data_IF_329144524205
#
_entry.id   IF_329144524205
#
_cell.length_a   1.000
_cell.length_b   1.000
_cell.length_c   1.000
_cell.angle_alpha   90.00
_cell.angle_beta   90.00
_cell.angle_gamma   90.00
#
_symmetry.space_group_name_H-M   'P 1'
#
loop_
_entity.id
_entity.type
_entity.pdbx_description
1 polymer ?
#
# COMPACT_ATOMS: atom_id res chain seq x y z
N UNK A 1 -74.31 -34.14 0.27
CA UNK A 1 -72.84 -34.60 0.83
C UNK A 1 -71.67 -34.94 0.28
N UNK A 2 -71.64 -34.50 -1.26
CA UNK A 2 -70.37 -34.54 -1.79
C UNK A 2 -69.45 -33.52 -1.56
N UNK A 3 -69.50 -32.77 -1.40
CA UNK A 3 -68.53 -31.41 -0.39
C UNK A 3 -67.49 -31.68 0.40
N UNK A 4 -68.11 -32.87 1.58
CA UNK A 4 -67.25 -32.90 2.35
C UNK A 4 -66.03 -34.06 1.94
N UNK A 5 -66.91 -35.24 1.01
CA UNK A 5 -65.44 -36.06 0.84
C UNK A 5 -64.38 -35.73 0.17
N UNK A 6 -64.31 -34.88 -0.97
CA UNK A 6 -63.59 -34.32 -1.81
C UNK A 6 -62.10 -33.28 -1.12
N UNK A 7 -62.87 -32.84 0.30
CA UNK A 7 -62.10 -32.41 1.02
C UNK A 7 -60.88 -33.09 1.49
N UNK A 8 -61.18 -33.99 2.06
CA UNK A 8 -60.89 -35.56 3.29
C UNK A 8 -59.47 -36.06 2.27
N UNK A 9 -60.27 -36.37 0.95
CA UNK A 9 -58.95 -36.59 -0.39
C UNK A 9 -57.86 -35.63 -0.60
N UNK A 10 -58.14 -34.38 -0.36
CA UNK A 10 -56.93 -33.75 -0.97
C UNK A 10 -56.25 -32.97 0.28
N UNK A 11 -56.39 -33.23 1.27
CA UNK A 11 -55.80 -33.53 2.47
C UNK A 11 -55.07 -34.42 2.47
N UNK A 12 -55.43 -35.87 2.23
CA UNK A 12 -54.92 -36.91 2.34
C UNK A 12 -53.63 -37.08 1.52
N UNK A 13 -53.89 -36.19 0.41
CA UNK A 13 -52.99 -36.50 -1.18
C UNK A 13 -51.63 -35.30 -0.67
N UNK A 14 -51.84 -34.16 -0.03
CA UNK A 14 -50.82 -33.50 0.45
C UNK A 14 -50.31 -33.79 1.76
N UNK A 15 -50.51 -34.56 2.51
CA UNK A 15 -49.52 -34.81 3.71
C UNK A 15 -48.67 -36.24 3.46
N UNK A 16 -49.56 -37.61 2.04
CA UNK A 16 -48.70 -38.10 1.67
C UNK A 16 -47.53 -37.87 1.07
N UNK A 17 -47.43 -36.33 0.37
CA UNK A 17 -46.46 -36.40 -0.89
C UNK A 17 -45.05 -35.67 0.47
N UNK A 18 -45.56 -35.52 1.78
CA UNK A 18 -44.42 -34.38 2.54
C UNK A 18 -43.75 -35.69 3.13
N UNK A 19 -43.76 -36.85 3.31
CA UNK A 19 -42.61 -37.65 4.19
C UNK A 19 -42.29 -38.82 3.50
N UNK A 20 -42.26 -38.83 2.00
CA UNK A 20 -40.76 -39.42 1.57
C UNK A 20 -40.03 -38.67 0.42
N UNK A 21 -38.65 -38.77 1.53
CA UNK A 21 -38.03 -37.63 1.11
C UNK A 21 -36.90 -37.37 2.32
N UNK A 22 -36.17 -38.35 3.13
CA UNK A 22 -35.35 -37.89 3.97
C UNK A 22 -34.41 -39.42 3.06
N UNK A 23 -33.72 -39.17 1.88
CA UNK A 23 -32.86 -39.91 2.78
C UNK A 23 -31.63 -38.83 2.87
N UNK A 24 -30.78 -39.60 3.62
CA UNK A 24 -29.54 -38.63 4.14
C UNK A 24 -28.78 -38.51 3.08
N UNK A 25 -28.80 -37.88 1.82
CA UNK A 25 -28.40 -37.41 0.94
C UNK A 25 -26.43 -36.55 1.27
N UNK A 26 -25.65 -37.60 1.51
CA UNK A 26 -23.98 -36.96 1.42
C UNK A 26 -24.14 -36.08 0.98
N UNK A 27 -23.88 -34.53 1.35
CA UNK A 27 -23.92 -33.51 0.07
C UNK A 27 -22.31 -33.96 -0.56
N UNK A 28 -22.36 -34.41 -1.34
CA UNK A 28 -21.20 -34.11 -2.83
C UNK A 28 -21.76 -33.30 -2.98
N UNK A 29 -20.49 -32.42 -2.40
CA UNK A 29 -20.00 -30.89 -3.22
C UNK A 29 -20.27 -31.12 -5.02
N UNK A 30 -20.70 -30.59 -5.41
CA UNK A 30 -20.79 -30.68 -6.84
C UNK A 30 -19.86 -30.53 -7.87
N UNK A 31 -19.30 -31.23 -8.88
CA UNK A 31 -18.05 -30.92 -9.68
C UNK A 31 -18.07 -29.33 -9.94
N UNK A 32 -18.79 -28.87 -10.28
CA UNK A 32 -19.02 -27.75 -10.81
C UNK A 32 -19.12 -26.87 -9.61
N UNK A 33 -19.37 -26.80 -8.30
CA UNK A 33 -18.71 -25.92 -7.36
C UNK A 33 -17.05 -26.14 -6.92
N UNK A 34 -16.57 -27.30 -6.55
CA UNK A 34 -15.62 -27.75 -6.46
C UNK A 34 -14.65 -26.77 -8.35
N UNK A 35 -14.82 -27.23 -9.23
CA UNK A 35 -14.28 -26.26 -10.16
C UNK A 35 -14.15 -24.90 -9.92
N UNK A 36 -15.35 -24.15 -9.80
CA UNK A 36 -15.71 -22.76 -9.33
C UNK A 36 -14.70 -22.33 -8.55
N UNK A 37 -14.63 -23.03 -7.07
CA UNK A 37 -14.06 -22.53 -5.91
C UNK A 37 -12.37 -22.68 -6.58
N UNK A 38 -12.02 -23.84 -7.35
CA UNK A 38 -10.73 -23.92 -8.27
C UNK A 38 -10.44 -22.89 -9.01
N UNK A 39 -10.95 -22.46 -9.69
CA UNK A 39 -11.52 -21.20 -10.77
C UNK A 39 -10.99 -19.81 -10.03
N UNK A 40 -12.03 -19.82 -9.27
CA UNK A 40 -11.86 -18.97 -8.39
C UNK A 40 -10.16 -18.48 -7.42
N UNK A 41 -9.14 -19.38 -7.29
CA UNK A 41 -8.54 -19.66 -6.20
C UNK A 41 -7.07 -19.29 -7.34
N UNK A 42 -6.19 -18.58 -6.78
CA UNK A 42 -4.67 -18.23 -7.47
C UNK A 42 -4.00 -19.76 -6.60
N UNK A 43 -3.52 -20.43 -8.23
CA UNK A 43 -2.76 -21.30 -7.83
C UNK A 43 -1.57 -21.09 -6.95
N UNK A 44 -1.03 -22.06 -5.65
CA UNK A 44 -0.19 -21.73 -4.53
C UNK A 44 1.05 -21.08 -5.37
N UNK A 45 1.26 -21.03 -6.08
CA UNK A 45 2.70 -20.84 -7.19
C UNK A 45 2.54 -19.34 -7.64
N UNK A 46 1.49 -18.78 -8.42
CA UNK A 46 1.00 -17.95 -8.58
C UNK A 46 0.58 -16.64 -7.05
N UNK A 47 0.41 -17.52 -5.76
CA UNK A 47 0.02 -16.80 -4.71
C UNK A 47 1.66 -16.35 -4.43
N UNK A 48 2.19 -17.31 -4.28
CA UNK A 48 4.08 -16.76 -3.77
C UNK A 48 4.67 -16.03 -4.80
N UNK A 49 4.35 -15.93 -6.10
CA UNK A 49 5.00 -15.44 -6.48
C UNK A 49 4.37 -14.27 -6.45
N UNK A 50 2.95 -13.55 -6.30
CA UNK A 50 2.75 -12.16 -5.85
C UNK A 50 3.04 -11.63 -4.49
N UNK A 51 3.13 -12.36 -3.47
CA UNK A 51 4.06 -12.36 -2.47
C UNK A 51 5.63 -12.24 -2.40
N UNK A 52 6.15 -12.36 -3.56
CA UNK A 52 7.57 -12.22 -3.40
C UNK A 52 7.27 -11.13 -4.10
N UNK A 53 6.68 -10.30 -5.43
CA UNK A 53 6.50 -9.14 -6.17
C UNK A 53 6.27 -8.32 -4.84
N UNK A 54 5.09 -8.47 -3.88
CA UNK A 54 5.04 -7.34 -3.12
C UNK A 54 6.61 -7.26 -2.25
N UNK A 55 7.13 -8.09 -2.01
CA UNK A 55 8.63 -8.28 -1.05
C UNK A 55 9.20 -7.38 -1.49
N UNK A 56 9.61 -7.31 -2.87
CA UNK A 56 10.34 -6.87 -3.85
C UNK A 56 9.93 -5.08 -3.65
N UNK A 57 8.82 -4.61 -4.03
CA UNK A 57 8.29 -3.32 -3.87
C UNK A 57 8.44 -3.30 -2.31
N UNK A 58 8.18 -3.66 -1.21
CA UNK A 58 8.28 -2.98 0.09
C UNK A 58 9.72 -2.59 0.25
N UNK A 59 10.55 -3.62 -0.34
CA UNK A 59 11.88 -3.35 -0.23
C UNK A 59 12.91 -2.15 -1.18
N UNK A 60 12.47 -1.93 -1.69
CA UNK A 60 12.47 -0.85 -2.92
C UNK A 60 11.63 0.69 -2.13
N UNK A 61 10.50 0.85 -1.65
CA UNK A 61 9.94 1.76 -1.45
C UNK A 61 10.85 2.23 0.19
N UNK A 62 11.61 1.11 0.94
CA UNK A 62 12.19 1.11 1.97
C UNK A 62 13.08 1.92 1.78
N UNK A 63 14.01 1.72 0.62
CA UNK A 63 15.28 2.86 0.26
C UNK A 63 14.69 3.95 -0.15
N UNK A 64 13.89 3.92 -0.93
CA UNK A 64 13.24 5.79 -1.04
C UNK A 64 12.92 6.22 0.07
N UNK A 65 12.17 5.57 1.07
CA UNK A 65 12.38 5.74 2.52
C UNK A 65 13.37 6.82 2.67
N UNK A 66 14.51 5.61 2.97
CA UNK A 66 16.08 5.90 3.45
C UNK A 66 16.12 7.31 2.75
N UNK A 67 16.80 7.06 1.77
CA UNK A 67 17.15 8.31 0.44
C UNK A 67 16.07 9.96 0.80
N UNK A 68 14.57 9.76 1.19
CA UNK A 68 14.44 10.77 0.93
C UNK A 68 15.06 11.61 2.42
N UNK A 69 15.21 10.63 3.71
CA UNK A 69 15.55 11.03 4.60
C UNK A 69 16.73 11.65 4.88
N UNK A 70 17.48 10.83 3.94
CA UNK A 70 19.01 11.72 3.59
C UNK A 70 18.98 12.70 2.99
N UNK A 71 18.00 12.90 2.34
CA UNK A 71 18.28 14.35 1.21
C UNK A 71 17.42 15.46 2.50
N UNK A 72 16.61 15.44 3.09
CA UNK A 72 16.04 15.94 4.06
C UNK A 72 16.86 16.48 4.96
N UNK A 73 17.87 15.52 5.76
CA UNK A 73 18.85 16.37 6.92
C UNK A 73 20.06 16.82 6.17
N UNK A 74 19.69 16.19 4.44
CA UNK A 74 20.87 17.62 3.83
C UNK A 74 20.65 18.82 3.64
N UNK A 75 19.47 18.89 3.08
CA UNK A 75 18.69 19.64 3.29
C UNK A 75 18.35 20.96 4.70
N UNK A 76 18.50 20.05 5.74
CA UNK A 76 18.30 20.97 6.83
C UNK A 76 19.85 21.54 7.26
N UNK A 77 20.44 20.67 6.99
CA UNK A 77 22.09 21.10 6.75
C UNK A 77 22.82 22.64 6.36
N UNK A 78 22.16 22.76 5.46
CA UNK A 78 22.17 23.77 3.88
C UNK A 78 21.66 24.81 5.08
N UNK A 79 19.85 24.56 5.11
CA UNK A 79 19.51 25.80 5.84
C UNK A 79 19.99 26.07 7.67
N UNK A 80 20.33 25.47 8.38
CA UNK A 80 21.18 25.60 9.73
C UNK A 80 22.43 26.85 8.91
N UNK A 81 22.85 26.02 7.74
CA UNK A 81 24.46 27.30 7.94
C UNK A 81 24.13 28.79 7.08
N UNK A 82 22.97 28.70 6.38
CA UNK A 82 22.48 29.69 5.87
C UNK A 82 21.62 30.68 7.12
N UNK A 83 20.97 30.28 7.84
CA UNK A 83 20.26 30.67 9.08
C UNK A 83 22.13 30.89 10.31
N UNK A 84 22.69 30.62 10.11
CA UNK A 84 23.95 31.07 10.84
C UNK A 84 24.99 31.90 10.40
N UNK A 85 24.72 32.25 9.13
CA UNK A 85 25.74 33.23 8.17
C UNK A 85 24.78 34.45 8.65
N UNK A 86 23.22 34.35 8.41
CA UNK A 86 22.04 35.54 8.30
C UNK A 86 22.39 36.33 9.98
N UNK A 87 22.34 35.07 11.00
CA UNK A 87 22.25 35.54 12.11
C UNK A 87 23.80 36.20 12.97
N UNK A 88 25.05 35.57 11.98
CA UNK A 88 26.26 35.97 12.27
C UNK A 88 26.56 38.11 12.03
N UNK A 89 25.69 37.96 10.93
CA UNK A 89 25.19 39.41 10.13
C UNK A 89 24.47 40.36 10.97
N UNK A 90 23.38 39.46 10.97
CA UNK A 90 22.46 40.37 12.34
C UNK A 90 22.81 40.50 13.81
N UNK A 91 23.83 39.56 14.70
CA UNK A 91 24.38 39.88 15.80
C UNK A 91 25.37 40.86 15.41
N UNK A 92 26.30 40.64 14.48
CA UNK A 92 27.51 42.23 13.96
C UNK A 92 26.54 43.17 14.60
N UNK A 93 25.64 43.67 13.86
CA UNK A 93 24.58 45.00 14.01
C UNK A 93 24.22 45.39 15.48
N UNK A 94 23.90 43.97 16.02
CA UNK A 94 23.56 44.39 17.65
C UNK A 94 24.81 44.29 18.80
N UNK A 95 25.93 44.36 18.45
CA UNK A 95 27.21 44.17 18.90
C UNK A 95 28.09 45.20 18.56
N UNK A 96 28.02 45.74 17.47
CA UNK A 96 29.48 46.72 17.17
C UNK A 96 30.91 46.76 16.31
N UNK A 97 30.93 44.86 16.56
CA UNK A 97 31.90 44.03 16.43
C UNK A 97 32.48 43.95 15.01
N UNK A 98 31.96 44.34 14.31
CA UNK A 98 32.38 44.52 12.87
C UNK A 98 31.42 46.33 11.87
N UNK A 99 32.52 46.57 10.74
CA UNK A 99 32.06 47.49 10.09
C UNK A 99 30.54 47.26 9.24
N UNK A 100 29.62 47.07 9.66
CA UNK A 100 28.46 46.35 8.80
C UNK A 100 28.41 46.63 7.19
N UNK A 101 27.67 45.96 6.54
CA UNK A 101 27.42 46.20 5.48
C UNK A 101 26.93 47.28 5.09
N UNK A 102 25.76 47.28 5.75
CA UNK A 102 24.80 48.54 6.58
C UNK A 102 25.37 49.96 6.45
N UNK A 103 26.58 49.90 7.34
CA UNK A 103 27.47 50.70 7.70
C UNK A 103 28.23 51.33 6.40
N UNK A 104 28.52 50.34 5.41
CA UNK A 104 29.02 50.78 4.06
C UNK A 104 28.07 51.86 3.49
N UNK A 105 26.64 51.73 3.99
CA UNK A 105 25.72 52.71 3.33
C UNK A 105 25.94 54.21 3.87
N UNK A 106 25.97 54.25 5.19
CA UNK A 106 26.55 55.53 5.87
C UNK A 106 27.54 56.11 5.23
N UNK A 107 28.75 54.96 5.32
CA UNK A 107 30.16 55.57 4.71
C UNK A 107 30.32 55.86 3.09
N UNK A 108 28.82 55.71 2.50
CA UNK A 108 28.83 56.43 1.34
C UNK A 108 29.22 57.98 1.23
N UNK A 109 30.60 58.59 0.08
CA UNK A 109 30.93 59.24 0.21
C UNK A 109 29.55 60.41 -0.85
N UNK A 110 28.82 59.86 -1.92
CA UNK A 110 28.11 60.15 -2.64
C UNK A 110 26.71 59.83 -3.01
N UNK A 111 25.73 60.18 -3.13
CA UNK A 111 24.28 59.41 -3.70
C UNK A 111 24.02 58.57 -4.43
N UNK A 112 25.52 58.56 -5.52
CA UNK A 112 25.45 57.66 -6.53
C UNK A 112 25.75 55.94 -5.81
N UNK A 113 26.86 56.20 -4.96
CA UNK A 113 27.27 54.97 -4.62
C UNK A 113 26.40 54.53 -3.09
N UNK A 114 25.45 55.39 -2.58
CA UNK A 114 24.28 54.83 -1.31
C UNK A 114 23.52 54.15 -2.29
N UNK A 115 23.06 54.61 -3.47
CA UNK A 115 22.15 53.50 -4.47
C UNK A 115 22.83 52.51 -4.71
N UNK A 116 23.63 52.15 -5.06
CA UNK A 116 24.69 51.50 -6.09
C UNK A 116 24.91 50.31 -4.26
N UNK A 117 25.75 50.84 -3.39
CA UNK A 117 24.93 49.78 -2.34
C UNK A 117 23.91 49.01 -1.59
N UNK A 118 22.90 50.15 -1.65
CA UNK A 118 21.47 49.93 -1.51
C UNK A 118 21.17 48.58 -2.33
N UNK A 119 21.18 48.35 -3.42
CA UNK A 119 21.14 47.48 -4.42
C UNK A 119 21.57 46.45 -4.33
N UNK A 120 22.88 46.50 -3.94
CA UNK A 120 23.81 45.00 -3.83
C UNK A 120 22.99 44.54 -2.60
N UNK A 121 22.98 45.31 -1.21
CA UNK A 121 22.47 44.36 -0.58
C UNK A 121 21.02 43.98 -0.30
N UNK A 122 20.11 44.63 -1.33
CA UNK A 122 19.01 44.66 -1.82
C UNK A 122 18.84 43.05 -2.74
N UNK A 123 19.66 42.76 -3.29
CA UNK A 123 19.74 41.60 -4.21
C UNK A 123 20.52 40.84 -3.01
N UNK A 124 21.25 40.57 -2.17
CA UNK A 124 22.26 39.73 -1.54
C UNK A 124 20.69 39.19 -0.51
N UNK A 125 19.96 40.23 -0.17
CA UNK A 125 18.78 39.78 0.95
C UNK A 125 18.03 38.66 -0.08
N UNK A 126 17.46 39.65 -1.02
CA UNK A 126 16.42 38.89 -2.18
C UNK A 126 16.84 37.47 -2.48
N UNK A 127 18.33 37.11 -2.95
CA UNK A 127 19.05 35.83 -3.14
C UNK A 127 18.51 34.89 -2.29
N UNK A 128 18.90 35.53 -0.69
CA UNK A 128 18.77 35.04 0.76
C UNK A 128 17.70 34.14 0.65
N UNK A 129 16.45 34.69 0.65
CA UNK A 129 15.19 34.63 0.78
C UNK A 129 14.40 33.76 -0.42
N UNK A 130 14.56 33.84 -1.67
CA UNK A 130 14.80 32.68 -2.42
C UNK A 130 15.18 31.48 -2.36
N UNK A 131 16.68 31.77 -1.47
CA UNK A 131 16.68 30.16 -1.34
C UNK A 131 16.38 29.32 -0.51
N UNK A 132 15.88 30.20 0.49
CA UNK A 132 14.82 29.56 2.11
C UNK A 132 13.78 29.01 1.89
N UNK A 133 12.92 29.99 0.76
CA UNK A 133 11.96 29.51 -0.11
C UNK A 133 11.53 28.17 -0.93
N UNK A 134 13.06 28.06 -1.48
CA UNK A 134 13.08 26.72 -2.29
C UNK A 134 13.66 25.60 -1.59
N UNK A 135 14.21 25.95 -0.46
CA UNK A 135 14.42 24.99 0.52
C UNK A 135 12.98 24.40 1.34
N UNK A 136 12.32 25.30 1.67
CA UNK A 136 10.72 24.93 2.56
C UNK A 136 10.25 24.25 1.51
N UNK A 137 10.22 24.72 -0.11
CA UNK A 137 9.34 23.85 -0.91
C UNK A 137 9.96 22.30 -1.52
N UNK A 138 11.43 22.63 -1.20
CA UNK A 138 12.14 21.22 -1.53
C UNK A 138 11.58 20.16 -0.34
N UNK A 139 11.84 20.79 1.21
CA UNK A 139 11.65 20.15 2.31
C UNK A 139 10.41 18.99 2.49
N UNK A 140 9.12 20.36 2.44
CA UNK A 140 7.73 20.23 2.40
C UNK A 140 7.53 18.84 0.53
N UNK A 141 8.12 18.91 -0.16
CA UNK A 141 7.91 18.10 -0.71
C UNK A 141 8.31 16.43 -0.49
N UNK A 142 9.73 16.48 -0.32
CA UNK A 142 10.26 15.48 0.61
C UNK A 142 9.70 14.53 1.59
N UNK A 143 8.98 15.46 2.30
CA UNK A 143 8.28 14.98 3.92
C UNK A 143 6.99 14.39 2.92
N UNK A 144 6.15 15.06 2.09
CA UNK A 144 5.20 14.39 1.42
C UNK A 144 5.14 13.37 0.96
N UNK A 145 6.52 12.96 0.05
CA UNK A 145 6.48 12.26 -0.61
C UNK A 145 6.62 10.83 0.14
N UNK A 146 7.57 10.90 1.24
CA UNK A 146 7.81 9.72 2.41
C UNK A 146 6.55 9.51 3.04
N UNK A 147 6.01 10.86 3.06
CA UNK A 147 4.90 9.82 3.77
C UNK A 147 3.80 9.33 3.27
N UNK A 148 3.68 9.40 1.71
CA UNK A 148 3.25 8.66 0.93
C UNK A 148 3.65 6.93 0.77
N UNK A 149 5.01 7.04 0.80
CA UNK A 149 5.58 6.11 0.49
C UNK A 149 5.42 5.28 1.82
N UNK A 150 5.35 5.50 2.93
CA UNK A 150 4.51 5.08 4.29
C UNK A 150 3.60 4.44 4.20
N UNK A 151 2.45 5.25 3.78
CA UNK A 151 1.40 4.91 3.38
C UNK A 151 1.15 3.76 2.26
N UNK A 152 1.78 3.61 1.35
CA UNK A 152 2.36 2.96 0.42
C UNK A 152 2.46 0.84 0.52
N UNK A 153 3.28 1.69 1.98
CA UNK A 153 4.12 0.33 2.31
C UNK A 153 3.16 -0.04 3.43
N UNK A 154 2.61 0.15 4.10
CA UNK A 154 1.78 -0.16 4.88
C UNK A 154 0.48 -1.17 4.07
N UNK A 155 0.26 -0.27 3.18
CA UNK A 155 -1.26 -0.85 2.50
C UNK A 155 -0.50 -2.32 1.57
N UNK A 156 1.00 -2.24 1.17
CA UNK A 156 1.79 -3.54 1.00
C UNK A 156 1.58 -4.06 1.56
N UNK A 157 2.11 -3.92 2.95
CA UNK A 157 1.98 -5.05 4.04
C UNK A 157 0.77 -5.95 4.40
N UNK A 158 -0.29 -4.80 4.14
CA UNK A 158 -1.54 -5.30 4.48
C UNK A 158 -2.13 -6.55 3.50
N UNK A 159 -1.59 -5.51 2.29
CA UNK A 159 -1.81 -6.62 0.82
C UNK A 159 -1.24 -8.44 1.16
N UNK A 160 -0.02 -8.08 1.26
CA UNK A 160 0.68 -9.69 1.82
C UNK A 160 0.25 -10.45 2.85
N UNK A 161 -0.17 -9.72 3.79
CA UNK A 161 -1.11 -10.39 5.30
C UNK A 161 -2.12 -11.26 3.96
N UNK A 162 -3.00 -10.13 3.72
CA UNK A 162 -4.13 -10.78 2.75
C UNK A 162 -3.72 -12.12 2.00
N UNK A 163 -2.55 -12.07 0.96
CA UNK A 163 -2.29 -13.12 0.60
C UNK A 163 -1.74 -14.24 0.93
N UNK A 164 -1.06 -14.22 2.26
CA UNK A 164 -0.05 -15.16 3.38
C UNK A 164 -1.89 -15.98 3.35
N UNK A 165 -2.37 -15.42 3.85
CA UNK A 165 -3.61 -16.10 4.31
C UNK A 165 -4.82 -16.32 3.42
N UNK A 166 -4.76 -16.27 2.19
CA UNK A 166 -5.47 -17.30 0.65
C UNK A 166 -4.67 -18.18 0.81
N UNK A 167 -3.42 -18.00 0.33
CA UNK A 167 -2.04 -18.93 0.23
C UNK A 167 -2.45 -20.35 1.75
N UNK A 168 -2.51 -19.61 2.56
CA UNK A 168 -3.25 -20.80 3.88
C UNK A 168 -4.35 -22.01 3.67
N UNK A 169 -5.50 -20.78 3.38
CA UNK A 169 -6.54 -21.68 2.79
C UNK A 169 -6.54 -22.14 1.77
N UNK A 170 -5.84 -22.23 0.62
CA UNK A 170 -5.68 -22.98 -0.93
C UNK A 170 -4.65 -24.63 0.03
N UNK A 171 -3.52 -24.18 0.53
CA UNK A 171 -2.71 -25.26 1.14
C UNK A 171 -4.29 -26.01 2.05
N UNK A 172 -5.24 -25.77 2.92
CA UNK A 172 -5.92 -26.55 3.55
C UNK A 172 -6.75 -26.93 2.74
N UNK A 173 -7.43 -27.04 1.11
CA UNK A 173 -8.14 -27.13 0.81
C UNK A 173 -7.51 -28.35 0.13
N UNK A 174 -6.47 -28.17 -0.17
CA UNK A 174 -5.59 -29.32 -1.12
C UNK A 174 -5.34 -30.36 -0.43
N UNK A 175 -4.96 -30.51 1.10
CA UNK A 175 -4.74 -31.46 2.18
C UNK A 175 -6.23 -32.16 2.17
N UNK A 176 -7.11 -31.23 2.62
CA UNK A 176 -8.97 -31.73 2.43
C UNK A 176 -9.02 -33.03 1.30
N UNK A 177 -8.74 -32.44 0.26
CA UNK A 177 -8.88 -33.29 -1.08
C UNK A 177 -8.05 -34.17 -1.09
N UNK A 178 -6.79 -34.38 -0.83
CA UNK A 178 -6.22 -35.43 -0.43
C UNK A 178 -6.03 -36.23 0.51
N UNK A 179 -6.78 -36.10 1.78
CA UNK A 179 -7.68 -36.73 2.65
C UNK A 179 -8.53 -37.38 1.86
N UNK A 180 -9.47 -37.06 1.52
CA UNK A 180 -11.30 -37.29 0.72
C UNK A 180 -10.57 -38.36 0.18
N UNK A 181 -9.48 -37.92 -0.84
CA UNK A 181 -8.90 -39.19 -2.14
C UNK A 181 -8.54 -40.44 -1.33
N UNK A 182 -7.66 -40.36 -0.24
CA UNK A 182 -6.77 -41.73 -0.04
C UNK A 182 -8.18 -42.07 0.97
N UNK A 183 -9.31 -41.64 1.39
CA UNK A 183 -10.30 -42.48 2.00
C UNK A 183 -11.47 -43.44 1.14
N UNK A 184 -11.16 -42.79 -0.14
CA UNK A 184 -12.03 -43.23 -1.15
C UNK A 184 -11.26 -43.79 -2.71
N UNK A 185 -10.35 -44.33 -2.29
CA UNK A 185 -9.52 -44.98 -3.85
C UNK A 185 -10.13 -45.00 -4.87
N UNK A 186 -11.38 -46.10 -5.36
CA UNK A 186 -11.69 -45.78 -6.45
C UNK A 186 -12.74 -44.76 -6.64
N UNK A 187 -12.57 -43.65 -6.15
CA UNK A 187 -13.31 -42.60 -6.46
C UNK A 187 -12.28 -41.63 -7.03
N UNK A 188 -11.08 -41.35 -5.98
CA UNK A 188 -9.79 -41.30 -5.73
C UNK A 188 -8.71 -41.19 -7.40
N UNK A 189 -8.97 -42.08 -8.57
CA UNK A 189 -8.50 -41.62 -9.89
C UNK A 189 -9.67 -41.55 -10.80
N UNK A 190 -10.77 -40.87 -10.65
CA UNK A 190 -11.58 -40.32 -11.16
C UNK A 190 -11.36 -38.80 -11.22
N UNK A 191 -10.99 -38.79 -9.83
CA UNK A 191 -10.60 -37.00 -9.62
C UNK A 191 -9.87 -37.09 -9.61
N UNK A 192 -8.76 -37.52 -9.39
CA UNK A 192 -7.35 -36.98 -9.72
C UNK A 192 -6.90 -36.99 -11.53
N UNK A 193 -7.63 -37.67 -12.46
CA UNK A 193 -7.53 -37.36 -13.64
C UNK A 193 -8.52 -36.39 -14.49
N UNK A 194 -9.57 -35.96 -13.20
CA UNK A 194 -10.07 -34.58 -13.87
C UNK A 194 -9.62 -33.66 -13.19
N UNK A 195 -8.80 -33.74 -12.15
CA UNK A 195 -7.53 -32.49 -11.69
C UNK A 195 -6.43 -32.55 -12.64
N UNK A 196 -6.00 -33.31 -13.00
CA UNK A 196 -4.72 -33.17 -14.21
C UNK A 196 -4.91 -32.93 -15.25
N UNK A 197 -5.81 -32.86 -15.58
CA UNK A 197 -6.77 -32.29 -16.82
C UNK A 197 -6.97 -30.58 -17.08
N UNK A 198 -7.25 -30.50 -15.74
CA UNK A 198 -7.15 -29.18 -15.54
C UNK A 198 -6.24 -28.17 -15.16
N UNK A 199 -5.01 -28.51 -14.85
CA UNK A 199 -3.96 -28.34 -14.69
C UNK A 199 -3.20 -28.05 -16.42
N UNK A 200 -3.66 -29.03 -17.31
CA UNK A 200 -2.68 -28.95 -18.59
C UNK A 200 -3.55 -27.92 -19.58
N UNK A 201 -4.42 -27.76 -19.37
CA UNK A 201 -5.34 -26.04 -20.13
C UNK A 201 -4.77 -25.11 -19.81
N UNK A 202 -3.95 -24.65 -18.59
CA UNK A 202 -3.43 -23.82 -18.30
C UNK A 202 -1.54 -23.74 -18.84
#
# INVERSE_FOLDING_TARGET
MQKGLKRLLIIYITVFLSISGITPAYAELSIEETRKLLQQSLTVVQIDQEISRITQEETTITIEIIKSEVEMTLQEKKTAKTRERLGKVLRSYYKGERESLWLLIFNAKSFGQLLRMYNYLSYLYKSDEIAFQAYKAEYRTLKNLRQKLEITKTGLANLKQEFIKQRERVVSLQQEIDQTLDAHPDAAAAIAIQLEQVKSDW
#
